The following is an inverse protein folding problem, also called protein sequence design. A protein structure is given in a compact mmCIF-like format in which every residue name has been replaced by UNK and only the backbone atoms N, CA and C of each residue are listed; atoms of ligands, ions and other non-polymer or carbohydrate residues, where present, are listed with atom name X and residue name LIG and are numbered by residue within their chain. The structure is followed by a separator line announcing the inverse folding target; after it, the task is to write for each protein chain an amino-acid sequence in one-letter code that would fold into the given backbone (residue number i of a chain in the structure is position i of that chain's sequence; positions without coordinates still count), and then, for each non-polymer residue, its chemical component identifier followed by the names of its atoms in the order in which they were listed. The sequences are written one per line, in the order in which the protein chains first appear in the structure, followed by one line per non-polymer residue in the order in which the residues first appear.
data_IF_029444398184
#
_entry.id   IF_029444398184
#
_cell.length_a   1.000
_cell.length_b   1.000
_cell.length_c   1.000
_cell.angle_alpha   90.00
_cell.angle_beta   90.00
_cell.angle_gamma   90.00
#
_symmetry.space_group_name_H-M   'P 1'
#
loop_
_entity.id
_entity.type
_entity.pdbx_description
1 polymer ?
#
# COMPACT_ATOMS: atom_id res chain seq x y z
N UNK A 1 -13.13 13.43 -1.12
CA UNK A 1 -11.91 13.65 -1.03
C UNK A 1 -11.03 15.28 -1.51
N UNK A 2 -10.47 15.79 -0.32
CA UNK A 2 -10.10 17.30 -0.64
C UNK A 2 -8.65 16.75 -1.63
N UNK A 3 -7.72 18.04 -2.03
CA UNK A 3 -6.22 17.42 -2.31
C UNK A 3 -5.56 17.54 -1.68
N UNK A 4 -6.03 18.04 -0.68
CA UNK A 4 -4.48 18.35 0.33
C UNK A 4 -4.82 16.55 1.28
N UNK A 5 -6.00 16.42 1.12
CA UNK A 5 -6.30 14.80 1.64
C UNK A 5 -5.54 14.00 0.53
N UNK A 6 -5.62 13.97 -0.74
CA UNK A 6 -5.29 13.47 -1.56
C UNK A 6 -3.75 13.31 -1.42
N UNK A 7 -2.65 14.71 -1.16
CA UNK A 7 -1.65 14.32 -1.51
C UNK A 7 -1.04 13.81 0.09
N UNK A 8 -1.72 13.81 1.22
CA UNK A 8 -1.33 13.37 2.22
C UNK A 8 -1.37 12.02 2.28
N UNK A 9 -2.70 11.08 1.95
CA UNK A 9 -2.60 9.73 1.88
C UNK A 9 -1.36 8.57 0.78
N UNK A 10 -1.76 10.06 -0.31
CA UNK A 10 -0.10 9.26 -1.07
C UNK A 10 1.54 9.04 -0.21
N UNK A 11 1.47 10.45 -0.02
CA UNK A 11 2.66 10.57 1.05
C UNK A 11 2.78 9.52 2.29
N UNK A 12 1.60 9.23 2.87
CA UNK A 12 1.64 8.14 3.61
C UNK A 12 1.84 6.79 3.22
N UNK A 13 1.30 6.84 1.95
CA UNK A 13 2.14 5.30 1.46
C UNK A 13 2.82 5.14 0.59
N UNK A 14 4.02 6.36 0.69
CA UNK A 14 5.41 6.36 -0.09
C UNK A 14 5.29 6.32 -1.34
N UNK A 15 3.68 6.92 -2.09
CA UNK A 15 3.15 7.34 -3.48
C UNK A 15 3.79 8.29 -3.78
N UNK A 16 4.38 8.30 -4.76
CA UNK A 16 4.31 9.63 -5.99
C UNK A 16 2.99 9.93 -6.78
N UNK A 17 2.86 11.04 -7.01
CA UNK A 17 1.71 11.25 -8.05
C UNK A 17 1.45 10.79 -9.38
N UNK A 18 2.88 10.59 -10.09
CA UNK A 18 3.12 9.41 -11.27
C UNK A 18 3.08 7.92 -10.95
N UNK A 19 3.49 7.22 -9.95
CA UNK A 19 3.07 5.98 -9.65
C UNK A 19 1.71 5.55 -9.52
N UNK A 20 0.82 6.90 -8.49
CA UNK A 20 -0.25 6.55 -8.74
C UNK A 20 -1.22 6.81 -9.77
N UNK A 21 -0.66 7.48 -10.86
CA UNK A 21 -1.34 7.70 -12.16
C UNK A 21 -1.13 6.20 -13.30
N UNK A 22 0.23 5.51 -12.80
CA UNK A 22 0.53 4.51 -13.29
C UNK A 22 -0.04 2.94 -12.99
N UNK A 23 -0.75 3.04 -11.22
CA UNK A 23 -1.58 1.80 -10.91
C UNK A 23 -2.61 2.03 -11.20
N UNK A 24 -3.50 3.41 -10.84
CA UNK A 24 -4.99 3.62 -11.47
C UNK A 24 -5.21 3.88 -13.27
N UNK A 25 -4.15 3.67 -13.68
CA UNK A 25 -3.79 4.70 -15.28
C UNK A 25 -4.96 5.37 -16.00
N UNK A 26 -4.24 6.34 -15.12
CA UNK A 26 -5.12 7.90 -15.29
C UNK A 26 -4.01 8.43 -15.88
N UNK A 27 -4.36 9.16 -16.83
CA UNK A 27 -2.82 10.16 -17.74
C UNK A 27 -2.80 11.04 -15.97
N UNK A 28 -1.08 11.32 -16.20
CA UNK A 28 -0.76 11.96 -15.28
C UNK A 28 -0.81 13.18 -15.14
N UNK A 29 -1.31 14.28 -16.17
CA UNK A 29 -2.00 15.57 -16.49
C UNK A 29 -3.14 15.65 -16.13
N UNK A 30 -4.06 14.44 -15.84
CA UNK A 30 -5.37 14.47 -15.28
C UNK A 30 -5.67 14.81 -13.44
N UNK A 31 -3.98 13.79 -13.53
CA UNK A 31 -3.69 14.05 -11.72
C UNK A 31 -3.44 15.44 -11.50
N UNK A 32 -2.57 15.89 -12.30
CA UNK A 32 -2.14 17.02 -11.75
C UNK A 32 -2.67 18.53 -11.67
N UNK A 33 -4.18 18.23 -12.45
CA UNK A 33 -4.98 19.09 -12.75
C UNK A 33 -5.87 19.00 -11.71
N UNK A 34 -5.97 17.71 -10.87
CA UNK A 34 -7.06 18.27 -10.09
C UNK A 34 -6.15 19.02 -8.78
N UNK A 35 -7.15 19.76 -7.64
CA UNK A 35 -7.13 20.91 -6.69
C UNK A 35 -6.06 22.08 -7.78
N UNK A 36 -6.73 21.96 -9.05
CA UNK A 36 -6.45 23.19 -9.74
C UNK A 36 -7.83 24.14 -10.91
N UNK A 37 -7.68 25.30 -10.74
CA UNK A 37 -9.13 25.62 -11.29
C UNK A 37 -10.20 25.07 -10.49
N UNK A 38 -10.57 24.63 -9.25
CA UNK A 38 -11.54 24.33 -8.50
C UNK A 38 -12.13 22.90 -8.77
N UNK A 39 -11.16 22.12 -9.94
CA UNK A 39 -11.41 21.27 -10.26
C UNK A 39 -10.94 19.85 -8.90
N UNK A 40 -12.10 19.14 -8.43
CA UNK A 40 -12.33 18.00 -7.81
C UNK A 40 -10.93 17.07 -7.76
N UNK A 41 -10.83 16.05 -6.94
CA UNK A 41 -10.65 14.79 -6.84
C UNK A 41 -11.77 14.30 -7.19
N UNK A 42 -11.35 13.24 -8.38
CA UNK A 42 -12.58 11.96 -8.67
C UNK A 42 -12.42 11.05 -7.49
N UNK A 43 -14.27 11.27 -7.69
CA UNK A 43 -14.67 10.61 -5.89
C UNK A 43 -13.87 9.36 -6.14
N UNK A 44 -13.68 8.12 -6.82
CA UNK A 44 -13.75 6.80 -6.71
C UNK A 44 -11.55 6.73 -6.31
N UNK A 45 -11.08 8.09 -6.04
CA UNK A 45 -9.55 7.90 -5.99
C UNK A 45 -9.54 7.33 -4.13
N UNK A 46 -10.84 7.98 -3.58
CA UNK A 46 -11.22 7.38 -1.93
C UNK A 46 -10.83 6.07 -1.98
N UNK A 47 -11.98 5.46 -2.41
CA UNK A 47 -12.48 4.08 -2.17
C UNK A 47 -11.23 3.15 -2.93
N UNK A 48 -10.46 3.72 -3.85
CA UNK A 48 -9.12 2.93 -4.22
C UNK A 48 -8.16 3.13 -3.30
N UNK A 49 -7.78 4.82 -3.04
CA UNK A 49 -6.29 4.46 -1.78
C UNK A 49 -7.18 4.05 -0.43
N UNK A 50 -8.76 3.65 -0.14
CA UNK A 50 -9.18 2.78 1.09
C UNK A 50 -8.75 1.24 1.08
N UNK A 51 -8.89 1.04 -0.49
CA UNK A 51 -8.38 -0.45 -0.67
C UNK A 51 -6.86 -0.61 -1.02
N UNK A 52 -6.10 0.16 -1.77
CA UNK A 52 -4.01 0.35 -1.55
C UNK A 52 -4.19 -0.27 -0.55
N UNK A 53 -4.27 0.88 0.97
CA UNK A 53 -4.10 0.68 2.08
C UNK A 53 -4.36 -0.61 2.81
N UNK A 54 -5.89 -0.79 2.68
CA UNK A 54 -5.84 -2.38 3.58
C UNK A 54 -5.12 -3.49 2.70
N UNK A 55 -5.10 -3.41 1.44
CA UNK A 55 -4.48 -4.86 0.57
C UNK A 55 -3.17 -4.22 1.27
N UNK A 56 -2.16 -3.55 1.51
CA UNK A 56 -0.57 -2.99 1.70
C UNK A 56 -0.76 -3.88 3.25
N UNK A 57 -1.79 -3.23 4.23
CA UNK A 57 -1.75 -3.63 5.60
C UNK A 57 -1.89 -5.61 5.28
N UNK A 58 -2.22 -5.98 4.51
CA UNK A 58 -2.86 -7.59 4.40
C UNK A 58 -1.39 -8.45 4.13
N UNK A 59 -0.82 -7.43 2.86
CA UNK A 59 0.52 -8.17 2.83
C UNK A 59 1.44 -7.82 3.65
N UNK A 60 1.54 -7.01 4.40
CA UNK A 60 2.56 -6.40 5.73
C UNK A 60 2.47 -7.79 6.60
N UNK A 61 1.12 -8.04 6.99
CA UNK A 61 0.32 -9.01 7.79
C UNK A 61 0.80 -10.11 7.82
N UNK A 62 0.54 -10.83 6.49
CA UNK A 62 1.20 -12.22 6.02
C UNK A 62 2.65 -12.33 6.03
N UNK A 63 3.48 -11.55 5.44
CA UNK A 63 4.76 -11.63 5.42
C UNK A 63 5.12 -12.07 6.90
N UNK A 64 5.05 -10.74 7.82
CA UNK A 64 5.26 -11.14 9.40
C UNK A 64 4.67 -13.01 9.55
N UNK A 65 3.49 -13.20 9.22
CA UNK A 65 2.99 -14.63 9.87
C UNK A 65 4.01 -16.00 9.30
N UNK A 66 4.44 -15.47 7.95
CA UNK A 66 5.40 -16.47 7.28
C UNK A 66 6.44 -16.40 7.69
N UNK A 67 7.24 -15.67 8.30
CA UNK A 67 8.51 -15.23 8.75
C UNK A 67 8.41 -16.09 10.53
N UNK A 68 7.63 -15.86 11.06
CA UNK A 68 7.20 -16.51 12.41
C UNK A 68 6.97 -17.89 12.44
N UNK A 69 6.43 -18.37 11.12
CA UNK A 69 6.40 -20.04 10.88
C UNK A 69 7.51 -20.47 10.73
N UNK A 70 8.06 -19.81 9.71
CA UNK A 70 10.03 -20.78 9.50
C UNK A 70 11.19 -20.38 10.05
N UNK A 71 10.93 -19.21 11.59
CA UNK A 71 11.89 -19.49 12.64
C UNK A 71 11.09 -20.20 13.75
N UNK A 72 9.77 -20.57 13.98
CA UNK A 72 9.41 -22.13 14.56
C UNK A 72 9.89 -23.07 13.93
N UNK A 73 9.49 -22.99 12.52
CA UNK A 73 9.91 -24.95 11.86
C UNK A 73 11.48 -24.91 12.37
N UNK A 74 12.06 -23.79 11.85
CA UNK A 74 13.88 -24.06 12.24
C UNK A 74 14.49 -24.17 13.28
N UNK A 75 13.34 -23.70 14.71
CA UNK A 75 13.69 -24.22 16.02
C UNK A 75 13.30 -25.44 15.83
N UNK A 76 12.61 -25.87 15.61
CA UNK A 76 12.18 -27.24 15.79
C UNK A 76 12.95 -28.08 14.92
N UNK A 77 13.44 -27.99 14.10
CA UNK A 77 14.68 -28.73 13.61
C UNK A 77 15.59 -28.78 14.38
N UNK A 78 16.35 -27.73 14.74
CA UNK A 78 17.32 -27.85 15.29
C UNK A 78 17.07 -28.55 16.88
N UNK A 79 16.32 -28.55 17.87
CA UNK A 79 15.90 -29.47 18.60
C UNK A 79 16.04 -30.59 18.31
N UNK A 80 15.30 -31.45 16.87
CA UNK A 80 14.92 -32.64 16.70
C UNK A 80 16.73 -32.67 16.29
N UNK A 81 17.46 -31.78 16.01
CA UNK A 81 19.04 -32.43 15.35
C UNK A 81 20.13 -32.69 16.47
N UNK A 82 19.30 -31.82 17.63
CA UNK A 82 20.45 -32.13 18.78
C UNK A 82 19.69 -33.35 19.77
N UNK A 83 18.90 -34.17 19.77
CA UNK A 83 18.76 -34.98 19.94
C UNK A 83 18.70 -36.87 19.54
N UNK A 84 19.82 -36.54 17.87
CA UNK A 84 20.13 -37.18 17.53
C UNK A 84 21.93 -37.33 17.75
#
# INVERSE_FOLDING_TARGET
MTIEEFKKRLKKNKLTLKKFSELTNVKYNTCVRWGKNNRPVSDWVESWLDLYERNKTLEESKENDCEEYKALAKALQDVINKEK
#
